data_IF_035043444775
#
_entry.id   IF_035043444775
#
_cell.length_a   1.000
_cell.length_b   1.000
_cell.length_c   1.000
_cell.angle_alpha   90.00
_cell.angle_beta   90.00
_cell.angle_gamma   90.00
#
_symmetry.space_group_name_H-M   'P 1'
#
loop_
_entity.id
_entity.type
_entity.pdbx_description
1 polymer ?
#
# COMPACT_ATOMS: atom_id res chain seq x y z
N UNK A 1 3.01 -8.70 1.11
CA UNK A 1 3.65 -6.78 0.98
C UNK A 1 2.81 -6.08 1.75
N UNK A 2 3.53 -5.59 2.38
CA UNK A 2 2.93 -4.22 3.35
C UNK A 2 2.81 -3.23 2.42
N UNK A 3 1.61 -2.31 2.48
CA UNK A 3 1.77 -0.94 2.43
C UNK A 3 2.97 -0.43 2.78
N UNK A 4 2.89 1.29 3.11
CA UNK A 4 3.88 2.25 2.96
C UNK A 4 3.52 2.00 5.01
N UNK A 5 5.06 1.75 5.11
CA UNK A 5 5.11 1.59 6.73
C UNK A 5 6.60 2.76 6.92
N UNK A 6 5.81 3.50 7.98
CA UNK A 6 6.83 4.82 8.98
C UNK A 6 7.70 4.23 9.96
N UNK A 7 9.00 3.96 8.89
CA UNK A 7 10.13 3.36 9.43
C UNK A 7 11.18 4.05 9.26
N UNK A 8 11.76 4.34 10.06
CA UNK A 8 13.59 5.30 10.02
C UNK A 8 13.91 5.56 8.89
N UNK A 9 13.92 4.08 8.02
CA UNK A 9 14.78 3.73 6.74
C UNK A 9 13.55 4.78 5.61
N UNK A 10 11.81 4.56 6.21
CA UNK A 10 10.89 5.32 5.07
C UNK A 10 11.47 7.04 5.52
N UNK A 11 12.07 7.22 6.46
CA UNK A 11 12.06 8.85 6.72
C UNK A 11 12.98 8.94 5.99
N UNK A 12 14.34 8.33 5.86
CA UNK A 12 15.97 8.46 5.26
C UNK A 12 15.56 8.84 3.77
N UNK A 13 14.28 7.69 2.79
CA UNK A 13 14.17 7.76 1.87
C UNK A 13 13.21 9.06 1.72
N UNK A 14 12.80 9.23 2.15
CA UNK A 14 11.66 10.05 2.17
C UNK A 14 10.45 9.85 1.54
N UNK A 15 10.47 8.62 2.20
CA UNK A 15 9.38 7.55 1.71
C UNK A 15 7.78 8.07 1.08
N UNK A 16 7.78 9.34 2.42
CA UNK A 16 6.26 9.74 3.08
C UNK A 16 5.76 10.52 1.97
N UNK A 17 6.25 10.93 1.15
CA UNK A 17 5.91 11.94 -0.48
C UNK A 17 5.37 11.04 -1.46
N UNK A 18 5.40 9.49 -1.52
CA UNK A 18 4.77 8.60 -2.34
C UNK A 18 3.63 7.97 -1.65
N UNK A 19 3.47 8.40 -0.55
CA UNK A 19 2.62 7.56 0.52
C UNK A 19 1.22 8.69 0.70
N UNK A 20 -0.06 7.87 1.05
CA UNK A 20 -1.23 8.47 1.33
C UNK A 20 -1.33 8.05 2.81
N UNK A 21 -1.84 8.74 3.76
CA UNK A 21 -1.87 8.69 5.24
C UNK A 21 -2.63 7.34 5.69
N UNK A 22 -3.79 7.19 4.53
CA UNK A 22 -4.79 6.34 4.90
C UNK A 22 -4.51 4.93 4.81
N UNK A 23 -3.40 4.90 3.72
CA UNK A 23 -2.85 3.50 3.36
C UNK A 23 -1.43 3.22 3.73
N UNK A 24 -1.17 3.78 5.10
CA UNK A 24 0.17 3.64 5.94
C UNK A 24 -0.25 2.35 6.95
N UNK A 25 0.38 1.44 7.46
CA UNK A 25 0.40 0.05 8.39
C UNK A 25 1.42 0.75 8.97
N UNK A 26 1.23 0.25 10.81
CA UNK A 26 2.47 0.66 11.57
C UNK A 26 3.07 -0.43 11.45
N UNK A 27 4.50 -0.24 11.46
CA UNK A 27 5.46 -1.45 11.74
C UNK A 27 5.29 -2.73 12.70
N UNK A 28 4.02 -1.85 13.68
CA UNK A 28 3.83 -2.94 14.46
C UNK A 28 2.50 -4.51 14.19
N UNK A 29 2.13 -3.68 13.23
CA UNK A 29 0.84 -4.51 13.17
C UNK A 29 1.13 -5.25 11.40
N UNK A 30 2.18 -4.42 10.74
CA UNK A 30 2.97 -5.13 9.72
C UNK A 30 4.32 -6.73 10.71
N UNK A 31 4.62 -6.36 11.80
CA UNK A 31 5.28 -7.73 12.07
C UNK A 31 4.36 -8.42 13.04
N UNK A 32 3.59 -8.42 13.33
CA UNK A 32 2.34 -9.30 14.08
C UNK A 32 1.92 -10.00 13.13
N UNK A 33 1.27 -9.10 11.83
CA UNK A 33 0.55 -9.84 10.79
C UNK A 33 1.43 -11.09 9.75
N UNK A 34 2.51 -10.56 10.33
CA UNK A 34 3.86 -11.66 9.08
C UNK A 34 3.74 -12.79 9.95
N UNK A 35 3.80 -12.31 11.32
CA UNK A 35 4.39 -13.85 12.56
C UNK A 35 2.90 -14.72 12.33
N UNK A 36 1.78 -13.95 12.39
CA UNK A 36 0.52 -14.57 12.62
C UNK A 36 0.47 -15.15 11.67
N UNK A 37 0.44 -14.75 10.14
CA UNK A 37 0.33 -15.71 9.03
C UNK A 37 1.58 -16.80 8.80
N UNK A 38 2.92 -16.74 9.06
CA UNK A 38 3.79 -18.00 9.31
C UNK A 38 3.53 -18.77 10.20
N UNK A 39 2.80 -18.32 11.20
CA UNK A 39 2.51 -19.63 12.19
C UNK A 39 1.33 -20.09 11.92
N UNK A 40 0.13 -19.57 11.07
CA UNK A 40 -1.15 -20.11 10.16
C UNK A 40 -0.42 -20.72 8.75
N UNK A 41 0.44 -21.16 8.84
CA UNK A 41 1.51 -21.51 7.35
C UNK A 41 0.75 -21.00 6.03
N UNK A 42 0.66 -19.81 6.21
CA UNK A 42 0.20 -18.53 4.64
C UNK A 42 1.28 -18.24 4.29
N UNK A 43 1.15 -18.69 2.93
CA UNK A 43 2.19 -18.63 2.01
C UNK A 43 2.31 -16.61 1.17
N UNK A 44 1.48 -15.85 2.14
CA UNK A 44 1.51 -14.94 1.51
C UNK A 44 0.66 -14.06 2.60
N UNK A 45 0.83 -13.06 3.40
CA UNK A 45 0.28 -11.73 3.97
C UNK A 45 0.42 -10.39 3.60
N UNK A 46 -0.97 -9.91 3.54
CA UNK A 46 -0.74 -8.01 3.03
C UNK A 46 -1.42 -7.86 4.27
N UNK A 47 -0.56 -7.05 5.38
CA UNK A 47 -0.77 -6.24 6.54
C UNK A 47 -1.91 -4.71 6.03
N UNK A 48 -3.02 -4.67 6.75
CA UNK A 48 -3.74 -3.62 6.39
C UNK A 48 -5.00 -3.68 5.15
N UNK A 49 -5.62 -2.36 5.69
CA UNK A 49 -7.21 -2.63 4.44
C UNK A 49 -6.96 -2.40 3.18
N UNK A 50 -6.27 -0.75 3.32
CA UNK A 50 -6.29 -0.62 2.29
C UNK A 50 -5.08 -1.19 1.16
N UNK A 51 -3.85 -1.61 1.84
CA UNK A 51 -3.06 -2.46 0.82
C UNK A 51 -3.71 -3.81 0.57
N UNK A 52 -4.39 -4.20 1.47
CA UNK A 52 -5.34 -5.24 1.01
C UNK A 52 -6.05 -5.41 -0.33
N UNK A 53 -7.14 -4.12 -0.50
CA UNK A 53 -7.86 -4.17 -1.18
C UNK A 53 -7.20 -3.48 -2.21
N UNK A 54 -5.88 -2.96 -2.35
CA UNK A 54 -5.05 -2.68 -3.50
C UNK A 54 -4.69 -3.71 -4.46
N UNK A 55 -4.01 -4.62 -3.89
CA UNK A 55 -3.51 -5.93 -3.76
C UNK A 55 -4.74 -6.94 -4.65
N UNK A 56 -5.71 -6.72 -3.93
CA UNK A 56 -6.61 -7.85 -4.15
C UNK A 56 -7.18 -7.05 -5.79
N UNK A 57 -7.48 -6.17 -5.70
CA UNK A 57 -8.73 -5.34 -6.19
C UNK A 57 -7.69 -5.37 -7.59
N UNK A 58 -6.77 -4.67 -7.45
CA UNK A 58 -5.94 -4.66 -8.84
C UNK A 58 -5.43 -5.70 -9.65
N UNK A 59 -5.70 -6.99 -8.77
CA UNK A 59 -5.01 -8.32 -9.45
C UNK A 59 -6.53 -8.90 -10.33
N UNK A 60 -7.91 -8.65 -9.86
CA UNK A 60 -9.14 -8.92 -10.79
C UNK A 60 -9.51 -7.35 -11.67
N UNK A 61 -9.11 -6.35 -11.42
CA UNK A 61 -9.70 -5.72 -12.30
C UNK A 61 -9.26 -5.11 -13.71
N UNK A 62 -10.28 -5.44 -14.82
CA UNK A 62 -9.96 -5.25 -16.11
C UNK A 62 -8.74 -4.26 -16.27
N UNK A 63 -8.16 -4.54 -16.83
CA UNK A 63 -6.79 -3.44 -17.90
C UNK A 63 -7.58 -2.24 -18.36
N UNK A 64 -8.68 -2.10 -19.01
CA UNK A 64 -9.56 -1.25 -19.77
C UNK A 64 -10.10 -0.48 -18.74
N UNK A 65 -10.32 -1.02 -17.92
CA UNK A 65 -10.79 -0.08 -16.51
C UNK A 65 -9.78 0.40 -15.69
N UNK A 66 -9.23 0.00 -15.43
CA UNK A 66 -8.04 -0.01 -14.48
C UNK A 66 -7.37 1.35 -14.64
N UNK A 67 -6.20 1.11 -15.66
CA UNK A 67 -5.21 1.98 -16.19
C UNK A 67 -5.98 3.66 -17.00
N UNK A 68 -7.33 3.38 -17.44
CA UNK A 68 -8.08 4.83 -17.30
C UNK A 68 -8.18 5.91 -15.88
N UNK A 69 -8.42 4.53 -14.91
CA UNK A 69 -9.00 5.12 -13.59
C UNK A 69 -7.89 6.01 -12.74
N UNK A 70 -6.84 4.84 -12.80
CA UNK A 70 -5.55 5.53 -12.11
C UNK A 70 -4.71 6.81 -13.16
N UNK A 71 -5.16 7.10 -14.28
CA UNK A 71 -4.57 8.36 -15.23
C UNK A 71 -5.36 9.44 -14.75
N UNK A 72 -6.78 9.00 -14.40
CA UNK A 72 -7.66 10.11 -13.71
C UNK A 72 -7.08 10.55 -12.58
N UNK A 73 -7.18 9.57 -11.52
CA UNK A 73 -6.38 9.83 -10.17
C UNK A 73 -5.15 10.59 -9.98
N UNK A 74 -4.43 9.86 -11.05
CA UNK A 74 -2.89 10.76 -11.16
C UNK A 74 -2.83 12.44 -11.33
N UNK A 75 -4.23 12.64 -12.51
CA UNK A 75 -4.24 14.20 -12.65
C UNK A 75 -5.17 14.69 -11.48
N UNK A 76 -5.75 13.93 -10.44
CA UNK A 76 -6.60 14.48 -9.72
C UNK A 76 -5.32 14.94 -8.28
N UNK A 77 -4.83 14.05 -8.25
CA UNK A 77 -3.11 14.14 -7.79
C UNK A 77 -2.42 15.47 -7.56
N UNK A 78 -2.34 15.39 -9.30
CA UNK A 78 -1.56 16.37 -10.18
C UNK A 78 -2.02 18.08 -9.42
N UNK A 79 -1.73 18.63 -8.47
CA UNK A 79 -1.02 19.94 -8.51
C UNK A 79 0.17 19.58 -6.95
N UNK A 80 1.27 19.33 -7.44
CA UNK A 80 2.25 19.90 -6.12
C UNK A 80 2.85 21.54 -6.34
N UNK A 81 2.41 21.95 -5.26
CA UNK A 81 3.23 23.69 -4.80
C UNK A 81 4.55 23.56 -5.56
N UNK A 82 5.07 24.36 -6.22
CA UNK A 82 6.35 24.77 -6.31
C UNK A 82 6.97 24.58 -5.02
#
# INVERSE_FOLDING_TARGET
MPGPVPTEWAEIANAERFSIPVAQVSPHEVAEAAIGGMLAGRRSVVPGVVPKVVSTGGRFAPRSVLLPAIRIGNRLRGKPGR
#
